data_IF_757198564078
#
_entry.id   IF_757198564078
#
_cell.length_a   1.000
_cell.length_b   1.000
_cell.length_c   1.000
_cell.angle_alpha   90.00
_cell.angle_beta   90.00
_cell.angle_gamma   90.00
#
_symmetry.space_group_name_H-M   'P 1'
#
loop_
_entity.id
_entity.type
_entity.pdbx_description
1 polymer ?
#
# COMPACT_ATOMS: atom_id res chain seq x y z
N UNK A 1 -3.27 12.19 15.91
CA UNK A 1 -1.93 13.05 15.80
C UNK A 1 -1.86 13.68 14.78
N UNK A 2 -1.71 14.45 14.21
CA UNK A 2 -1.28 15.60 12.69
C UNK A 2 -0.41 14.99 12.39
N UNK A 3 -0.54 14.79 11.14
CA UNK A 3 0.53 14.89 9.66
C UNK A 3 0.50 15.48 8.81
N UNK A 4 1.80 15.49 8.52
CA UNK A 4 2.70 17.09 7.69
C UNK A 4 2.49 16.51 6.05
N UNK A 5 1.95 16.73 5.39
CA UNK A 5 1.79 16.77 3.77
C UNK A 5 3.00 17.58 3.22
N UNK A 6 2.82 16.53 1.80
CA UNK A 6 4.06 17.66 0.80
C UNK A 6 3.27 16.84 -0.35
N UNK A 7 2.62 18.12 -0.87
CA UNK A 7 1.95 18.37 -2.36
C UNK A 7 2.81 18.82 -3.47
N UNK A 8 4.09 18.20 -4.08
CA UNK A 8 4.04 19.01 -4.91
C UNK A 8 5.47 19.46 -4.87
N UNK A 9 5.79 19.50 -3.83
CA UNK A 9 6.88 20.41 -3.09
C UNK A 9 6.14 21.09 -1.62
N UNK A 10 5.37 21.58 -1.72
CA UNK A 10 4.87 22.43 -0.88
C UNK A 10 4.25 21.52 0.32
N UNK A 11 5.20 22.02 1.46
CA UNK A 11 4.59 20.88 2.96
C UNK A 11 3.93 21.55 3.69
N UNK A 12 2.90 21.27 4.45
CA UNK A 12 1.71 21.56 5.30
C UNK A 12 1.45 20.82 5.72
N UNK A 13 0.61 21.35 7.24
CA UNK A 13 -0.39 20.53 7.83
C UNK A 13 -1.28 19.76 7.00
N UNK A 14 -1.85 18.86 7.34
CA UNK A 14 -2.93 17.85 7.20
C UNK A 14 -3.85 18.84 6.79
N UNK A 15 -4.38 20.06 6.99
CA UNK A 15 -5.45 20.78 6.74
C UNK A 15 -5.15 21.88 5.99
N UNK A 16 -4.38 22.05 5.37
CA UNK A 16 -3.81 23.38 4.71
C UNK A 16 -3.66 22.45 3.39
N UNK A 17 -3.28 21.05 2.80
CA UNK A 17 -2.54 20.19 2.26
C UNK A 17 -3.90 19.48 0.96
N UNK A 18 -3.95 20.16 0.13
CA UNK A 18 -4.89 20.39 -1.17
C UNK A 18 -4.46 19.60 -2.55
N UNK A 19 -5.06 18.94 -2.75
CA UNK A 19 -5.01 18.36 -4.75
C UNK A 19 -6.50 19.46 -5.20
N UNK A 20 -6.48 19.56 -6.76
CA UNK A 20 -7.18 20.14 -7.57
C UNK A 20 -8.94 18.80 -7.65
N UNK A 21 -10.08 19.20 -7.13
CA UNK A 21 -11.26 18.64 -7.83
C UNK A 21 -10.86 18.11 -9.26
N UNK A 22 -10.23 18.43 -9.84
CA UNK A 22 -10.12 17.90 -11.35
C UNK A 22 -8.48 17.26 -11.70
N UNK A 23 -8.41 16.83 -10.38
CA UNK A 23 -7.50 15.93 -10.27
C UNK A 23 -8.03 14.71 -10.70
N UNK A 24 -7.15 13.96 -12.30
CA UNK A 24 -7.82 12.49 -12.76
C UNK A 24 -7.94 11.66 -11.53
N UNK A 25 -6.79 11.59 -10.14
CA UNK A 25 -6.16 10.34 -9.52
C UNK A 25 -7.49 10.49 -8.66
N UNK A 26 -8.09 12.04 -8.14
CA UNK A 26 -9.36 12.34 -7.49
C UNK A 26 -10.44 11.67 -8.26
N UNK A 27 -10.67 11.96 -9.45
CA UNK A 27 -12.13 11.67 -10.16
C UNK A 27 -12.18 10.24 -10.29
N UNK A 28 -11.40 9.86 -11.05
CA UNK A 28 -11.01 8.58 -11.71
C UNK A 28 -10.41 7.19 -10.83
N UNK A 29 -9.96 7.75 -9.91
CA UNK A 29 -8.94 6.72 -9.36
C UNK A 29 -7.76 6.54 -9.73
N UNK A 30 -6.98 7.38 -10.92
CA UNK A 30 -6.19 7.29 -11.86
C UNK A 30 -4.61 7.74 -11.26
N UNK A 31 -4.33 6.30 -9.82
CA UNK A 31 -3.49 6.95 -9.86
C UNK A 31 -2.34 5.42 -8.78
N UNK A 32 -1.13 5.81 -8.26
CA UNK A 32 -0.42 4.38 -7.56
C UNK A 32 0.00 5.31 -6.27
N UNK A 33 0.17 4.08 -5.31
CA UNK A 33 0.73 4.49 -4.38
C UNK A 33 1.54 3.59 -3.53
N UNK A 34 2.09 4.31 -2.75
CA UNK A 34 3.40 3.18 -1.80
C UNK A 34 2.89 3.52 -0.18
N UNK A 35 3.02 2.89 0.94
CA UNK A 35 3.11 2.68 2.32
C UNK A 35 4.58 1.98 3.15
N UNK A 36 5.14 2.79 3.52
CA UNK A 36 6.50 2.71 4.51
C UNK A 36 6.36 3.00 5.68
N UNK A 37 7.44 2.26 6.37
CA UNK A 37 7.26 1.98 7.75
C UNK A 37 8.73 2.86 7.81
N UNK A 38 9.22 3.51 8.92
CA UNK A 38 10.47 3.49 9.23
C UNK A 38 10.91 2.46 10.08
N UNK A 39 12.21 2.24 9.99
CA UNK A 39 12.95 1.42 11.48
C UNK A 39 14.20 2.49 11.61
N UNK A 40 14.86 2.78 12.94
CA UNK A 40 15.20 3.81 13.27
C UNK A 40 15.58 5.17 12.46
N UNK A 41 14.43 5.56 12.15
CA UNK A 41 14.59 6.86 10.95
C UNK A 41 14.69 6.55 9.41
N UNK A 42 14.71 5.27 9.21
CA UNK A 42 15.43 5.08 7.80
C UNK A 42 14.07 4.60 6.83
N UNK A 43 13.83 5.08 5.96
CA UNK A 43 12.64 3.93 4.87
C UNK A 43 12.82 2.69 4.89
N UNK A 44 12.16 1.24 5.57
CA UNK A 44 12.36 0.31 5.36
C UNK A 44 12.35 -0.67 4.03
N UNK A 45 12.98 -1.02 3.70
CA UNK A 45 12.95 -1.64 2.01
C UNK A 45 12.81 -0.61 0.79
N UNK A 46 13.25 0.45 1.23
CA UNK A 46 12.93 1.43 0.12
C UNK A 46 12.78 1.20 -1.33
N UNK A 47 13.76 0.45 -1.48
CA UNK A 47 14.16 -0.03 -2.99
C UNK A 47 13.32 -0.64 -3.58
N UNK A 48 12.65 -1.97 -2.77
CA UNK A 48 11.49 -2.63 -2.95
C UNK A 48 10.10 -1.90 -3.26
N UNK A 49 9.91 -0.98 -2.43
CA UNK A 49 8.77 -0.15 -2.51
C UNK A 49 8.66 0.74 -3.70
N UNK A 50 10.05 1.47 -4.22
CA UNK A 50 10.02 2.31 -5.43
C UNK A 50 9.82 1.61 -6.42
N UNK A 51 10.63 0.45 -6.62
CA UNK A 51 10.38 -1.19 -7.75
C UNK A 51 9.00 -1.02 -8.12
N UNK A 52 8.35 -1.31 -7.08
CA UNK A 52 6.69 -1.83 -6.76
C UNK A 52 6.03 -0.21 -7.51
N UNK A 53 6.64 0.62 -7.11
CA UNK A 53 6.07 1.67 -7.49
C UNK A 53 5.53 1.89 -8.87
N UNK A 54 7.10 2.69 -9.31
CA UNK A 54 7.32 2.25 -11.15
C UNK A 54 6.75 1.32 -11.74
N UNK A 55 6.44 -0.41 -11.19
CA UNK A 55 6.04 -1.20 -11.93
C UNK A 55 4.43 -0.81 -12.07
N UNK A 56 4.06 -0.68 -10.51
CA UNK A 56 2.54 -0.21 -10.53
C UNK A 56 2.47 1.19 -11.74
N UNK A 57 3.20 2.17 -11.67
CA UNK A 57 2.77 3.10 -12.87
C UNK A 57 2.95 2.91 -13.89
N UNK A 58 3.72 1.98 -14.72
CA UNK A 58 3.74 1.79 -15.86
C UNK A 58 2.45 0.91 -16.61
N UNK A 59 2.22 -0.01 -15.76
CA UNK A 59 1.21 -0.79 -15.90
C UNK A 59 -0.50 0.08 -16.30
N UNK A 60 0.01 1.66 -15.67
CA UNK A 60 -0.88 2.78 -15.92
C UNK A 60 -0.76 3.77 -17.06
N UNK A 61 0.70 3.39 -17.45
CA UNK A 61 1.22 4.59 -17.84
C UNK A 61 1.27 5.88 -17.81
N UNK A 62 1.79 5.64 -16.47
CA UNK A 62 1.73 6.68 -15.75
C UNK A 62 2.93 7.68 -15.31
N UNK A 63 3.37 8.91 -15.37
CA UNK A 63 4.71 9.06 -15.37
C UNK A 63 5.35 9.28 -14.32
N UNK A 64 5.52 8.93 -13.59
CA UNK A 64 6.12 9.30 -11.80
C UNK A 64 7.77 9.91 -11.99
N UNK A 65 6.67 11.37 -11.74
CA UNK A 65 8.15 12.75 -12.00
C UNK A 65 9.62 12.68 -11.38
N UNK A 66 9.92 12.32 -10.57
CA UNK A 66 10.64 12.02 -9.85
C UNK A 66 11.63 10.63 -9.83
N UNK A 67 13.38 11.19 -9.37
CA UNK A 67 13.84 9.97 -9.42
C UNK A 67 13.77 9.07 -8.05
N UNK A 68 14.50 8.03 -7.72
CA UNK A 68 14.04 7.19 -6.74
C UNK A 68 14.71 8.28 -5.10
N UNK A 69 16.48 9.00 -5.74
CA UNK A 69 16.72 9.79 -4.82
C UNK A 69 16.10 11.17 -4.33
N UNK A 70 15.46 11.56 -5.77
CA UNK A 70 14.41 13.17 -5.41
C UNK A 70 13.05 12.23 -4.10
N UNK A 71 12.53 11.13 -4.40
CA UNK A 71 11.88 10.54 -3.73
C UNK A 71 12.32 10.41 -2.39
N UNK A 72 13.22 9.61 -1.71
CA UNK A 72 13.94 9.50 -0.21
C UNK A 72 14.24 11.09 0.02
N UNK A 73 14.39 12.19 -0.88
CA UNK A 73 14.79 13.29 -0.21
C UNK A 73 13.49 14.14 0.42
N UNK A 74 12.42 13.65 -0.78
CA UNK A 74 10.79 14.37 -0.41
C UNK A 74 10.60 13.94 0.98
N UNK A 75 10.89 12.72 0.88
CA UNK A 75 10.33 11.70 2.18
C UNK A 75 10.97 12.27 3.64
N UNK A 76 12.14 12.35 3.49
CA UNK A 76 13.48 12.94 5.12
C UNK A 76 13.11 15.02 4.87
N UNK A 77 12.99 14.97 4.16
CA UNK A 77 12.13 16.66 3.90
C UNK A 77 10.97 16.53 5.17
N UNK A 78 10.00 15.83 4.28
CA UNK A 78 8.65 16.02 4.95
C UNK A 78 8.33 15.62 6.23
N UNK A 79 9.56 14.13 6.92
CA UNK A 79 9.51 13.93 7.93
C UNK A 79 10.08 15.08 9.12
N UNK A 80 11.24 15.41 8.46
CA UNK A 80 11.88 16.44 9.31
C UNK A 80 10.84 17.47 9.71
N UNK A 81 10.09 17.90 8.46
CA UNK A 81 9.29 19.10 8.81
C UNK A 81 7.89 18.42 10.48
N UNK A 82 7.69 17.18 9.82
CA UNK A 82 7.21 16.40 10.97
C UNK A 82 7.56 16.47 12.21
N UNK A 83 8.67 16.61 12.50
CA UNK A 83 9.36 16.81 13.53
C UNK A 83 9.34 15.05 14.10
N UNK A 84 10.06 14.06 13.07
CA UNK A 84 10.10 12.92 12.69
C UNK A 84 11.52 12.67 12.14
N UNK A 85 12.26 13.42 11.66
CA UNK A 85 13.72 13.83 10.85
C UNK A 85 14.79 13.19 12.24
N UNK A 86 15.60 12.04 11.45
CA UNK A 86 16.22 11.14 12.68
C UNK A 86 15.71 11.03 13.84
N UNK A 87 14.85 11.09 14.63
CA UNK A 87 14.03 10.31 15.55
C UNK A 87 14.63 8.71 15.98
N UNK A 88 15.29 8.57 16.18
CA UNK A 88 15.99 6.94 16.60
C UNK A 88 14.57 6.39 17.54
N UNK A 89 13.69 7.28 18.04
CA UNK A 89 12.96 6.95 18.69
C UNK A 89 11.20 6.85 18.14
N UNK A 90 10.85 7.16 17.67
CA UNK A 90 9.76 7.55 16.55
C UNK A 90 9.69 7.11 15.49
N UNK A 91 9.12 6.20 14.97
CA UNK A 91 9.24 5.50 13.51
C UNK A 91 8.07 6.56 13.01
N UNK A 92 8.44 6.37 11.67
CA UNK A 92 7.39 7.33 10.84
C UNK A 92 6.25 5.89 10.20
N UNK A 93 4.93 6.80 9.45
CA UNK A 93 4.39 5.79 8.32
C UNK A 93 4.56 7.04 7.68
N UNK A 94 5.11 6.73 6.30
CA UNK A 94 5.04 7.44 5.11
C UNK A 94 4.09 6.53 4.03
N UNK A 95 3.80 7.68 3.32
CA UNK A 95 2.48 7.56 2.26
C UNK A 95 2.82 8.33 1.36
N UNK A 96 3.22 7.57 0.07
CA UNK A 96 3.36 8.48 -1.48
C UNK A 96 2.24 8.06 -1.93
N UNK A 97 1.50 8.88 -3.06
CA UNK A 97 0.68 8.84 -4.01
C UNK A 97 1.55 9.44 -5.22
N UNK A 98 0.89 8.95 -6.37
CA UNK A 98 1.51 9.42 -7.63
C UNK A 98 0.01 9.70 -8.27
N UNK A 99 -0.79 10.75 -8.71
CA UNK A 99 -1.51 10.78 -9.25
C UNK A 99 -1.48 11.26 -11.29
N UNK A 100 -2.36 10.62 -12.26
CA UNK A 100 -2.33 11.38 -13.48
C UNK A 100 -2.59 12.85 -13.55
N UNK A 101 -2.58 13.31 -12.50
CA UNK A 101 -2.69 14.93 -12.24
C UNK A 101 -3.64 15.69 -12.69
N UNK A 102 -3.51 17.04 -12.85
CA UNK A 102 -4.93 17.85 -13.10
C UNK A 102 -5.15 17.73 -15.08
N UNK A 103 -6.36 17.93 -15.39
CA UNK A 103 -6.52 17.99 -16.53
C UNK A 103 -8.09 17.91 -17.18
N UNK A 104 -8.14 17.92 -18.53
CA UNK A 104 -9.92 17.69 -18.89
C UNK A 104 -10.81 16.87 -18.33
N UNK A 105 -11.81 16.50 -18.10
CA UNK A 105 -13.18 15.52 -18.09
C UNK A 105 -12.80 14.21 -19.01
N UNK A 106 -11.75 13.92 -19.68
CA UNK A 106 -11.77 13.11 -20.60
C UNK A 106 -10.67 11.77 -19.52
N UNK A 107 -11.18 10.43 -20.72
CA UNK A 107 -9.77 9.52 -20.40
C UNK A 107 -8.59 8.96 -21.22
N UNK A 108 -8.32 10.81 -21.53
CA UNK A 108 -7.13 10.62 -22.60
C UNK A 108 -5.81 11.12 -21.47
N UNK A 109 -5.04 10.09 -21.44
CA UNK A 109 -3.60 10.72 -20.27
C UNK A 109 -2.69 11.69 -20.69
N UNK A 110 -3.24 11.88 -22.34
CA UNK A 110 -2.69 13.37 -22.73
C UNK A 110 -3.15 14.84 -22.26
N UNK A 111 -4.45 14.66 -21.40
CA UNK A 111 -5.00 15.51 -20.80
C UNK A 111 -4.57 16.15 -19.61
N UNK A 112 -3.47 15.27 -19.00
CA UNK A 112 -3.41 15.77 -18.19
C UNK A 112 -1.42 16.14 -18.20
N UNK A 113 -0.88 17.32 -18.58
CA UNK A 113 0.37 17.41 -18.64
C UNK A 113 1.24 17.28 -17.33
N UNK A 114 1.09 17.09 -16.37
CA UNK A 114 2.11 16.70 -15.39
C UNK A 114 0.96 15.73 -14.25
N UNK A 115 1.63 14.92 -13.69
CA UNK A 115 1.45 14.07 -12.30
C UNK A 115 1.72 14.86 -11.23
N UNK A 116 0.68 14.57 -10.14
CA UNK A 116 0.98 14.87 -9.24
C UNK A 116 1.84 13.82 -7.93
N UNK A 117 2.67 14.70 -7.38
CA UNK A 117 3.32 14.00 -6.55
C UNK A 117 2.50 14.39 -4.66
N UNK A 118 2.37 13.21 -4.21
CA UNK A 118 1.77 13.63 -2.38
C UNK A 118 2.98 12.74 -1.59
N UNK A 119 2.98 13.43 -0.53
CA UNK A 119 3.89 12.63 0.12
C UNK A 119 2.97 12.92 1.77
N UNK A 120 2.33 12.53 2.29
CA UNK A 120 1.98 11.96 3.52
C UNK A 120 2.49 11.05 4.90
N UNK A 121 3.32 11.74 5.84
CA UNK A 121 4.00 11.54 6.65
C UNK A 121 3.33 12.00 8.31
N UNK A 122 3.52 10.64 9.36
CA UNK A 122 2.72 10.82 10.58
C UNK A 122 3.88 10.10 11.41
N UNK A 123 3.44 9.91 12.85
CA UNK A 123 4.01 8.91 13.78
C UNK A 123 3.29 8.02 13.37
N UNK A 124 4.27 6.86 13.42
CA UNK A 124 3.47 5.00 13.43
C UNK A 124 3.00 5.10 14.54
N UNK A 125 1.78 4.01 14.39
CA UNK A 125 1.44 3.56 15.48
C UNK A 125 1.47 2.20 15.49
N UNK A 126 2.15 1.20 16.35
CA UNK A 126 2.10 -0.09 16.57
C UNK A 126 0.71 -0.48 16.65
N UNK A 127 0.31 -2.09 16.24
CA UNK A 127 -1.19 -2.18 16.61
C UNK A 127 -0.67 -2.50 18.22
N UNK A 128 -1.97 -3.05 19.02
CA UNK A 128 -2.73 -3.12 20.20
C UNK A 128 -1.79 -4.15 20.74
N UNK A 129 -0.81 -4.11 21.86
CA UNK A 129 0.00 -5.47 22.23
C UNK A 129 -1.07 -6.65 22.46
N UNK A 130 -2.09 -6.34 22.80
CA UNK A 130 -3.25 -7.97 22.82
C UNK A 130 -3.35 -8.35 21.05
N UNK A 131 -3.12 -7.77 20.11
CA UNK A 131 -3.58 -7.99 18.82
C UNK A 131 -2.45 -9.04 18.34
N UNK A 132 -0.96 -8.62 19.23
CA UNK A 132 0.19 -9.68 18.51
C UNK A 132 0.17 -11.08 19.56
N UNK A 133 -0.15 -10.63 20.90
CA UNK A 133 0.03 -11.47 21.65
C UNK A 133 -0.99 -12.39 21.70
N UNK A 134 -2.66 -12.49 21.55
CA UNK A 134 -3.32 -13.19 21.27
C UNK A 134 -4.31 -13.49 20.24
N UNK A 135 -3.41 -12.62 18.50
CA UNK A 135 -4.23 -12.45 17.40
C UNK A 135 -5.51 -11.69 17.44
N UNK A 136 -5.64 -11.62 16.33
CA UNK A 136 -7.06 -11.11 15.71
C UNK A 136 -8.08 -12.42 15.26
N UNK A 137 -9.41 -11.67 15.09
CA UNK A 137 -10.56 -12.34 14.56
C UNK A 137 -10.28 -11.80 13.31
N UNK A 138 -10.50 -12.36 12.13
CA UNK A 138 -10.45 -12.39 10.88
C UNK A 138 -12.17 -12.77 10.20
N UNK A 139 -12.25 -12.21 9.23
CA UNK A 139 -13.85 -12.71 8.90
C UNK A 139 -13.90 -13.16 7.29
N UNK A 140 -13.95 -14.29 6.72
CA UNK A 140 -14.50 -14.73 5.40
C UNK A 140 -15.65 -13.74 4.47
N UNK A 141 -15.04 -13.05 3.60
CA UNK A 141 -16.27 -12.08 3.23
C UNK A 141 -16.92 -12.48 1.52
N UNK A 142 -17.37 -12.03 1.42
CA UNK A 142 -18.58 -12.52 0.44
C UNK A 142 -18.03 -11.79 -0.66
N UNK A 143 -17.20 -10.21 -0.55
CA UNK A 143 -16.67 -9.37 -1.68
C UNK A 143 -15.37 -9.92 -2.17
N UNK A 144 -15.46 -10.73 -3.38
CA UNK A 144 -14.38 -11.06 -4.42
C UNK A 144 -13.64 -10.17 -4.71
N UNK A 145 -12.31 -10.56 -5.07
CA UNK A 145 -11.04 -9.63 -5.03
C UNK A 145 -11.33 -9.45 -6.94
N UNK A 146 -10.70 -8.60 -6.83
CA UNK A 146 -10.44 -8.28 -8.64
C UNK A 146 -10.21 -9.14 -9.60
N UNK A 147 -10.78 -9.05 -10.64
CA UNK A 147 -10.41 -10.06 -11.61
C UNK A 147 -9.20 -9.72 -12.04
N UNK A 148 -8.01 -10.57 -12.15
CA UNK A 148 -6.71 -9.46 -12.85
C UNK A 148 -6.76 -9.14 -14.50
N UNK A 149 -8.26 -9.86 -14.76
CA UNK A 149 -8.26 -8.92 -15.90
C UNK A 149 -9.19 -8.16 -16.52
N UNK A 150 -9.21 -7.52 -14.69
CA UNK A 150 -10.08 -6.06 -14.74
C UNK A 150 -9.13 -5.20 -14.32
N UNK A 151 -9.48 -4.83 -13.22
CA UNK A 151 -8.25 -3.63 -12.60
C UNK A 151 -7.57 -4.64 -11.55
N UNK A 152 -6.80 -4.99 -12.33
CA UNK A 152 -5.42 -5.81 -12.44
C UNK A 152 -4.89 -5.70 -10.62
N UNK A 153 -5.32 -6.51 -9.69
CA UNK A 153 -4.31 -6.67 -8.14
C UNK A 153 -2.89 -6.35 -8.75
N UNK A 154 -2.02 -6.71 -9.02
CA UNK A 154 -0.75 -6.44 -8.90
C UNK A 154 -0.64 -4.85 -9.02
N UNK A 155 -1.18 -4.10 -9.22
CA UNK A 155 -1.10 -2.45 -9.68
C UNK A 155 -1.58 -1.82 -8.01
N UNK A 156 -1.08 -1.41 -7.11
CA UNK A 156 -0.90 -0.70 -6.03
C UNK A 156 -1.54 0.18 -6.44
N UNK A 157 -2.96 0.67 -6.98
CA UNK A 157 -3.57 1.41 -7.57
C UNK A 157 -4.40 2.39 -6.31
N UNK A 158 -4.92 4.16 -6.71
CA UNK A 158 -5.87 4.53 -5.56
C UNK A 158 -7.27 3.48 -5.44
N UNK A 159 -7.79 3.07 -6.65
CA UNK A 159 -8.76 1.66 -6.69
C UNK A 159 -8.78 1.00 -5.54
N UNK A 160 -8.95 1.46 -4.36
CA UNK A 160 -9.11 0.23 -3.11
C UNK A 160 -10.60 0.28 -2.58
N UNK A 161 -11.31 0.69 -3.81
CA UNK A 161 -13.14 0.35 -3.31
C UNK A 161 -13.53 -0.91 -2.86
N UNK A 162 -12.86 -1.96 -4.01
CA UNK A 162 -12.93 -3.30 -3.46
C UNK A 162 -13.00 -3.61 -2.05
N UNK A 163 -11.61 -3.29 -1.67
CA UNK A 163 -11.15 -3.78 -0.67
C UNK A 163 -11.60 -2.76 0.71
N UNK A 164 -12.17 -1.62 0.49
CA UNK A 164 -12.99 -0.60 1.50
C UNK A 164 -14.07 -1.71 1.78
N UNK A 165 -14.91 -2.07 0.56
CA UNK A 165 -16.44 -3.25 0.67
C UNK A 165 -16.15 -4.54 1.64
N UNK A 166 -15.05 -4.51 0.86
CA UNK A 166 -14.34 -6.54 1.80
C UNK A 166 -14.53 -6.19 3.79
N UNK A 167 -13.61 -4.88 3.67
CA UNK A 167 -13.54 -4.15 4.68
C UNK A 167 -14.34 -4.02 5.75
N UNK A 168 -15.53 -3.46 4.63
CA UNK A 168 -16.88 -3.63 5.89
C UNK A 168 -17.45 -3.78 5.95
N UNK A 169 -17.34 -5.16 5.59
CA UNK A 169 -18.15 -6.44 5.61
C UNK A 169 -17.39 -7.03 6.66
N UNK A 170 -15.98 -7.14 6.59
CA UNK A 170 -15.33 -7.73 7.87
C UNK A 170 -15.73 -7.17 9.18
N UNK A 171 -15.75 -5.98 9.24
CA UNK A 171 -16.34 -5.48 10.41
C UNK A 171 -17.79 -6.08 10.96
N UNK A 172 -18.76 -5.71 9.96
CA UNK A 172 -20.23 -5.84 10.18
C UNK A 172 -19.94 -7.56 10.88
N UNK A 173 -19.26 -8.32 10.62
CA UNK A 173 -19.05 -9.79 11.32
C UNK A 173 -18.53 -9.89 12.31
N UNK A 174 -18.19 -8.85 12.76
CA UNK A 174 -17.14 -9.04 13.54
C UNK A 174 -15.65 -9.03 13.76
N UNK A 175 -15.26 -8.62 12.81
CA UNK A 175 -13.69 -9.10 12.67
C UNK A 175 -12.84 -7.48 12.45
N UNK A 176 -11.69 -8.09 12.94
CA UNK A 176 -10.53 -6.97 12.70
C UNK A 176 -10.19 -6.47 11.27
N UNK A 177 -10.49 -7.84 10.66
CA UNK A 177 -9.50 -7.68 9.44
C UNK A 177 -10.58 -9.04 8.42
N UNK A 178 -10.45 -9.05 7.03
CA UNK A 178 -11.32 -9.71 6.23
C UNK A 178 -10.58 -10.72 5.38
N UNK A 179 -10.70 -11.87 4.92
CA UNK A 179 -9.85 -12.42 3.99
C UNK A 179 -11.01 -12.60 2.50
N UNK A 180 -10.72 -12.15 1.33
CA UNK A 180 -11.11 -12.57 0.36
C UNK A 180 -10.69 -13.64 -0.60
N UNK A 181 -11.77 -14.04 -1.26
CA UNK A 181 -11.50 -15.29 -2.19
C UNK A 181 -11.44 -14.42 -3.88
N UNK A 182 -10.23 -15.64 -4.68
CA UNK A 182 -10.50 -14.86 -5.99
C UNK A 182 -11.85 -15.35 -6.35
N UNK A 183 -11.95 -15.14 -7.62
CA UNK A 183 -12.71 -15.47 -8.94
C UNK A 183 -12.89 -17.08 -9.13
N UNK A 184 -12.01 -17.82 -8.74
CA UNK A 184 -11.93 -19.38 -9.24
C UNK A 184 -12.25 -19.86 -7.54
N UNK A 185 -12.68 -19.25 -6.86
CA UNK A 185 -13.15 -19.70 -5.10
C UNK A 185 -12.08 -19.99 -4.30
N UNK A 186 -10.77 -19.81 -4.61
CA UNK A 186 -9.70 -20.11 -3.88
C UNK A 186 -9.19 -18.63 -2.62
N UNK A 187 -8.21 -18.89 -1.80
CA UNK A 187 -8.06 -17.52 -1.06
C UNK A 187 -6.84 -17.16 -1.60
N UNK A 188 -7.59 -15.67 -1.63
CA UNK A 188 -6.36 -14.48 -1.96
C UNK A 188 -5.66 -13.98 -1.32
N UNK A 189 -6.20 -13.25 -0.60
CA UNK A 189 -5.26 -12.49 0.37
C UNK A 189 -6.11 -11.38 1.12
N UNK A 190 -5.80 -10.90 2.10
CA UNK A 190 -7.03 -10.00 3.16
C UNK A 190 -7.12 -8.46 2.65
N UNK A 191 -8.13 -8.09 3.20
CA UNK A 191 -8.60 -6.66 2.67
C UNK A 191 -7.40 -5.45 2.57
N UNK A 192 -6.28 -6.09 3.65
CA UNK A 192 -5.05 -4.79 3.87
C UNK A 192 -3.50 -5.58 4.12
N UNK A 193 -3.48 -7.03 3.80
CA UNK A 193 -2.14 -7.67 3.76
C UNK A 193 -2.10 -8.96 3.35
N UNK A 194 -1.25 -9.21 2.78
CA UNK A 194 -0.89 -11.29 2.49
C UNK A 194 -1.26 -11.67 3.46
N UNK A 195 -1.97 -13.29 3.01
CA UNK A 195 -2.32 -14.30 4.14
C UNK A 195 -1.61 -15.26 4.43
N UNK A 196 -0.48 -15.85 5.60
CA UNK A 196 -0.35 -17.21 5.39
C UNK A 196 -0.80 -18.34 6.45
N UNK A 197 -0.64 -19.60 6.11
CA UNK A 197 -1.09 -19.97 6.81
C UNK A 197 0.18 -21.29 7.66
N UNK A 198 0.49 -21.70 8.68
CA UNK A 198 1.08 -22.21 9.45
C UNK A 198 0.78 -23.85 9.35
N UNK A 199 1.03 -24.72 8.03
CA UNK A 199 0.85 -26.48 8.84
C UNK A 199 1.96 -27.21 8.23
N UNK A 200 2.08 -28.31 9.05
CA UNK A 200 3.02 -28.94 9.40
C UNK A 200 3.75 -28.32 9.27
N UNK A 201 4.79 -27.65 10.13
CA UNK A 201 5.72 -26.97 10.01
C UNK A 201 6.56 -25.96 8.50
N UNK A 202 5.23 -25.69 7.74
CA UNK A 202 5.46 -25.11 6.45
C UNK A 202 4.64 -23.58 6.55
N UNK A 203 4.90 -22.47 6.29
CA UNK A 203 4.59 -21.43 6.12
C UNK A 203 3.89 -21.65 4.45
N UNK A 204 2.26 -21.58 4.45
CA UNK A 204 1.40 -21.40 3.28
C UNK A 204 0.88 -20.10 2.64
N UNK A 205 1.58 -19.13 1.68
CA UNK A 205 0.68 -18.09 1.07
C UNK A 205 0.28 -18.29 -0.25
N UNK A 206 -1.18 -18.14 -0.98
CA UNK A 206 -1.55 -18.23 -1.94
C UNK A 206 -0.44 -17.61 -3.11
N UNK A 207 0.10 -18.51 -4.30
CA UNK A 207 0.35 -17.52 -5.53
C UNK A 207 0.18 -16.63 -5.60
N UNK A 208 0.81 -15.81 -6.85
CA UNK A 208 0.84 -14.65 -7.05
C UNK A 208 -0.44 -14.58 -8.24
N UNK A 209 -0.58 -15.81 -8.86
CA UNK A 209 -1.68 -15.80 -9.78
C UNK A 209 -3.02 -16.00 -9.29
N UNK A 210 -3.19 -16.15 -8.16
CA UNK A 210 -4.39 -16.05 -7.45
C UNK A 210 -5.27 -14.77 -7.52
N UNK A 211 -4.29 -13.76 -8.09
CA UNK A 211 -5.08 -12.70 -8.50
C UNK A 211 -4.70 -11.35 -7.25
N UNK A 212 -3.71 -11.80 -6.06
CA UNK A 212 -3.21 -10.95 -4.88
C UNK A 212 -2.32 -9.53 -5.87
N UNK A 213 -2.28 -8.77 -4.23
CA UNK A 213 -0.44 -7.81 -4.78
C UNK A 213 0.93 -8.57 -3.97
N UNK A 214 1.51 -8.80 -4.65
CA UNK A 214 3.06 -9.21 -4.41
C UNK A 214 3.00 -7.88 -3.54
N UNK A 215 3.01 -8.30 -1.77
CA UNK A 215 3.66 -7.83 -0.97
C UNK A 215 4.74 -7.54 -0.76
N UNK A 216 5.49 -6.40 -0.18
CA UNK A 216 6.84 -6.57 -0.12
C UNK A 216 6.97 -7.03 1.25
N UNK A 217 6.46 -7.27 2.39
CA UNK A 217 6.24 -8.04 3.32
C UNK A 217 5.99 -9.18 3.55
N UNK A 218 5.43 -9.63 2.62
CA UNK A 218 4.94 -11.12 2.26
C UNK A 218 6.30 -12.01 0.74
N UNK A 219 7.03 -10.92 0.83
CA UNK A 219 8.46 -11.49 -0.20
C UNK A 219 9.53 -11.53 0.91
N UNK A 220 9.70 -10.35 1.38
CA UNK A 220 10.57 -10.32 3.04
C UNK A 220 10.13 -11.66 3.39
N UNK A 221 9.05 -12.14 4.25
CA UNK A 221 9.09 -13.06 4.74
C UNK A 221 9.69 -14.38 4.16
N UNK A 222 9.70 -14.59 2.98
CA UNK A 222 10.22 -15.94 2.38
C UNK A 222 11.98 -15.97 2.29
N UNK A 223 12.33 -14.63 2.66
CA UNK A 223 13.96 -14.59 3.19
C UNK A 223 14.13 -14.95 4.82
N UNK A 224 13.39 -14.17 5.70
CA UNK A 224 13.11 -14.57 7.03
C UNK A 224 13.10 -16.35 7.12
N UNK A 225 11.77 -16.87 6.78
CA UNK A 225 11.97 -18.27 6.53
C UNK A 225 13.24 -18.85 6.23
N UNK A 226 13.84 -18.46 5.14
CA UNK A 226 14.99 -19.34 4.67
C UNK A 226 16.07 -19.08 5.92
N UNK A 227 16.38 -18.05 6.42
CA UNK A 227 17.05 -17.72 7.70
C UNK A 227 16.89 -18.31 8.36
N UNK A 228 15.21 -18.71 9.21
CA UNK A 228 15.07 -19.14 10.40
C UNK A 228 14.83 -20.64 10.22
N UNK A 229 15.05 -21.53 8.95
CA UNK A 229 14.62 -22.62 8.89
C UNK A 229 13.71 -23.19 8.65
N UNK A 230 12.63 -22.02 8.18
CA UNK A 230 11.43 -22.74 7.72
C UNK A 230 10.79 -22.39 6.46
N UNK A 231 10.23 -23.41 6.04
CA UNK A 231 9.74 -23.79 4.43
C UNK A 231 8.65 -22.25 4.42
N UNK A 232 8.94 -21.54 3.23
CA UNK A 232 7.95 -20.76 2.87
C UNK A 232 7.80 -20.90 1.02
N UNK A 233 6.65 -21.37 1.25
CA UNK A 233 6.29 -21.10 0.08
C UNK A 233 4.59 -21.39 -0.71
N UNK A 234 4.52 -21.24 -2.29
CA UNK A 234 3.46 -20.84 -2.64
C UNK A 234 2.73 -21.94 -2.52
N UNK A 235 1.04 -21.43 -1.71
CA UNK A 235 0.15 -22.85 -2.60
C UNK A 235 -1.51 -22.50 -2.70
N UNK A 236 -1.75 -23.09 -3.28
CA UNK A 236 -3.59 -22.44 -3.47
C UNK A 236 -3.43 -23.39 -1.56
N UNK A 237 -4.61 -22.52 -1.32
CA UNK A 237 -5.10 -22.43 0.18
C UNK A 237 -6.65 -22.90 0.41
#
# INVERSE_FOLDING_TARGET
MAATVNVNGRISDQEHAVVSVFDHGFLYGEGVYETLRTYNGQPFLFDRHMKRLRRSADMLVLPVPLADAEVDARFRETMRAAGLGGAVDREAYIRILVTRGIGELSYDPAACPAASVVVIVKPHVDPPREWVERGVRVSLVDVVRNHPGSVNPLIKSNNLLNNALAMQEAFRRGGVEGVMRNYRGELAECTQSNLFIVKNGAALTPPVDAGLLPGITRAFLFEVGAAAGIEVREQVL
#
